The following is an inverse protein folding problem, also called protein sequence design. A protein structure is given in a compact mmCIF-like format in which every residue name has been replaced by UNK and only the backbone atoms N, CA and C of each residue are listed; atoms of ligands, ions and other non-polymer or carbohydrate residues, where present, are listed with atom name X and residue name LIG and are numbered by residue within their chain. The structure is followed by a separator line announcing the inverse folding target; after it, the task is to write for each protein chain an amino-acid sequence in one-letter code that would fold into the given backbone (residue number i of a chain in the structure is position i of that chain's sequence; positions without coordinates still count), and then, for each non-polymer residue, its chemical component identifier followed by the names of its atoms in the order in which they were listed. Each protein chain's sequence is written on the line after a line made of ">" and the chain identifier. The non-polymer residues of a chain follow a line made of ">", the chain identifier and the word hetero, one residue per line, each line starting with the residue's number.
data_IF_259886551976
#
_entry.id   IF_259886551976
#
_cell.length_a   1.000
_cell.length_b   1.000
_cell.length_c   1.000
_cell.angle_alpha   90.00
_cell.angle_beta   90.00
_cell.angle_gamma   90.00
#
_symmetry.space_group_name_H-M   'P 1'
#
loop_
_entity.id
_entity.type
_entity.pdbx_description
1 polymer ?
#
# COMPACT_ATOMS: atom_id res chain seq x y z
N UNK A 1 -1.38 11.56 2.82
CA UNK A 1 -1.50 10.60 1.87
C UNK A 1 -1.60 10.90 0.41
N UNK A 2 -0.43 10.29 -0.80
CA UNK A 2 -0.34 10.20 -2.08
C UNK A 2 -0.88 9.45 -2.43
N UNK A 3 -2.10 9.08 -3.07
CA UNK A 3 -2.82 7.28 -3.38
C UNK A 3 -2.48 7.04 -4.94
N UNK A 4 -1.88 5.84 -5.17
CA UNK A 4 -1.62 4.96 -6.75
C UNK A 4 -3.01 3.78 -6.41
N UNK A 5 -2.13 2.69 -6.10
CA UNK A 5 -3.45 1.48 -6.65
C UNK A 5 -4.10 1.34 -5.06
N UNK A 6 -5.36 0.69 -5.45
CA UNK A 6 -5.67 0.09 -4.49
C UNK A 6 -6.59 -0.84 -4.48
N UNK A 7 -6.74 -1.73 -3.68
CA UNK A 7 -7.61 -2.77 -3.38
C UNK A 7 -8.64 -3.17 -2.48
N UNK A 8 -9.83 -3.83 -2.65
CA UNK A 8 -10.37 -3.79 -1.24
C UNK A 8 -10.49 -5.84 -0.54
N UNK A 9 -10.37 -5.77 0.80
CA UNK A 9 -10.44 -6.86 1.40
C UNK A 9 -11.67 -7.58 1.89
N UNK A 10 -11.84 -8.98 2.16
CA UNK A 10 -12.83 -9.16 2.59
C UNK A 10 -13.79 -8.67 3.80
N UNK A 11 -12.89 -8.14 4.76
CA UNK A 11 -13.88 -7.09 5.51
C UNK A 11 -14.59 -5.68 5.31
N UNK A 12 -14.41 -5.43 4.50
CA UNK A 12 -14.68 -4.27 3.71
C UNK A 12 -13.29 -3.32 3.66
N UNK A 13 -12.48 -3.06 4.18
CA UNK A 13 -11.09 -2.46 4.21
C UNK A 13 -10.38 -2.38 3.15
N UNK A 14 -10.07 -1.10 3.00
CA UNK A 14 -9.70 -0.70 1.75
C UNK A 14 -7.35 -0.62 1.61
N UNK A 15 -6.79 -1.66 0.93
CA UNK A 15 -5.68 -1.09 1.00
C UNK A 15 -4.75 0.08 -0.23
N UNK A 16 -4.44 0.74 0.53
CA UNK A 16 -3.96 1.90 -0.39
C UNK A 16 -2.23 1.93 -0.50
N UNK A 17 -1.65 1.84 -2.08
CA UNK A 17 -0.52 2.25 -2.17
C UNK A 17 -0.42 3.70 -2.22
N UNK A 18 0.93 3.93 -1.18
CA UNK A 18 0.87 5.14 -0.99
C UNK A 18 2.82 5.42 -1.58
N UNK A 19 3.00 5.93 -2.70
CA UNK A 19 4.43 6.08 -3.13
C UNK A 19 5.06 7.31 -2.56
N UNK A 20 4.28 8.13 -2.31
CA UNK A 20 5.60 9.42 -1.47
C UNK A 20 5.56 9.19 -0.37
N UNK A 21 5.15 8.40 0.61
CA UNK A 21 4.76 7.93 2.28
C UNK A 21 5.85 7.18 2.03
N UNK A 22 6.05 5.85 1.11
CA UNK A 22 6.69 5.00 1.09
C UNK A 22 5.93 3.67 2.18
N UNK A 23 4.89 3.82 1.65
CA UNK A 23 3.85 2.10 2.52
C UNK A 23 2.71 2.25 1.53
N UNK A 24 2.18 0.98 2.24
CA UNK A 24 1.21 0.93 1.83
C UNK A 24 0.18 0.34 2.71
N UNK A 25 -1.05 1.27 3.27
CA UNK A 25 -2.13 1.27 4.35
C UNK A 25 -3.24 0.27 4.10
N UNK A 26 -3.86 0.52 5.31
CA UNK A 26 -5.23 -0.49 5.73
C UNK A 26 -6.19 0.95 6.24
N UNK A 27 -7.54 1.11 5.13
CA UNK A 27 -7.91 1.98 5.38
C UNK A 27 -9.28 0.97 5.84
N UNK A 28 -9.65 1.70 7.29
CA UNK A 28 -11.53 1.26 7.15
C UNK A 28 -12.51 2.16 6.36
N UNK A 29 -13.68 1.65 6.77
CA UNK A 29 -14.58 2.65 6.48
C UNK A 29 -14.83 3.77 6.93
N UNK A 30 -15.13 5.06 6.89
CA UNK A 30 -14.79 6.37 7.67
C UNK A 30 -13.35 7.13 7.44
N UNK A 31 -12.59 6.26 7.05
CA UNK A 31 -11.10 6.32 6.40
C UNK A 31 -10.14 6.57 7.89
N UNK A 32 -10.03 5.71 9.00
CA UNK A 32 -9.05 5.76 9.77
C UNK A 32 -8.00 4.54 9.57
N UNK A 33 -7.27 4.47 9.52
CA UNK A 33 -5.95 3.96 9.16
C UNK A 33 -5.73 3.00 10.11
N UNK A 34 -5.63 1.59 10.61
CA UNK A 34 -5.36 0.34 10.99
C UNK A 34 -4.22 -0.14 10.93
N UNK A 35 -4.05 -0.35 9.74
CA UNK A 35 -2.56 -1.18 9.84
C UNK A 35 -1.52 -0.37 8.33
N UNK A 36 -0.19 -0.28 8.45
CA UNK A 36 0.83 0.26 8.03
C UNK A 36 1.79 -0.61 7.33
N UNK A 37 2.35 -1.15 6.52
CA UNK A 37 3.60 -1.86 5.91
C UNK A 37 4.64 -0.26 5.39
N UNK A 38 5.54 -0.36 6.54
CA UNK A 38 6.82 1.06 5.60
C UNK A 38 7.54 0.21 4.50
N UNK A 39 7.85 0.75 3.33
CA UNK A 39 8.77 0.16 2.59
C UNK A 39 10.28 1.17 2.51
N UNK A 40 10.42 1.92 3.54
CA UNK A 40 11.57 2.37 4.37
C UNK A 40 11.70 3.62 3.10
N UNK A 41 12.60 3.47 2.07
CA UNK A 41 12.44 4.78 0.92
C UNK A 41 12.09 4.32 -0.46
N UNK A 42 11.13 3.08 -0.78
CA UNK A 42 10.63 2.67 -1.70
C UNK A 42 9.69 2.94 -2.04
N UNK A 43 8.80 3.85 -2.81
CA UNK A 43 7.44 3.81 -3.06
C UNK A 43 6.48 2.37 -3.98
N UNK A 44 5.26 2.73 -3.55
CA UNK A 44 4.51 1.75 -3.52
C UNK A 44 3.75 2.02 -4.59
N UNK A 45 2.92 1.61 -5.62
CA UNK A 45 2.58 2.21 -7.21
C UNK A 45 1.21 0.98 -6.79
N UNK A 46 1.26 -0.54 -6.66
CA UNK A 46 -0.01 -0.98 -6.97
C UNK A 46 0.02 -1.92 -5.89
N UNK A 47 -1.13 -2.56 -5.21
CA UNK A 47 -1.77 -3.53 -4.52
C UNK A 47 -2.98 -4.10 -4.60
N UNK A 48 -2.79 -5.57 -4.50
CA UNK A 48 -3.66 -6.93 -4.57
C UNK A 48 -3.95 -7.53 -3.48
N UNK A 49 -5.22 -8.47 -3.33
CA UNK A 49 -5.46 -9.33 -2.50
C UNK A 49 -5.20 -10.68 -3.29
N UNK A 50 -4.73 -11.73 -3.02
CA UNK A 50 -4.48 -12.85 -3.72
C UNK A 50 -3.71 -13.91 -2.77
N UNK A 51 -3.66 -15.00 -3.47
CA UNK A 51 -3.28 -16.07 -2.13
C UNK A 51 -4.35 -17.41 -2.37
N UNK A 52 -4.21 -18.49 -1.74
CA UNK A 52 -5.14 -19.56 -1.97
C UNK A 52 -6.37 -19.46 -0.73
N UNK A 53 -6.10 -18.18 0.07
CA UNK A 53 -7.60 -17.91 0.88
C UNK A 53 -7.40 -15.93 0.91
N UNK A 54 -6.90 -15.40 0.00
CA UNK A 54 -7.66 -14.22 -0.73
C UNK A 54 -7.00 -13.28 0.28
N UNK A 55 -6.17 -13.48 0.86
CA UNK A 55 -5.55 -12.97 1.97
C UNK A 55 -4.00 -12.17 2.33
N UNK A 56 -3.33 -12.89 1.18
CA UNK A 56 -1.81 -12.72 0.84
C UNK A 56 -2.19 -11.02 0.10
N UNK A 57 -1.35 -9.56 0.62
CA UNK A 57 -1.29 -8.82 0.16
C UNK A 57 0.12 -8.87 -0.92
N UNK A 58 -0.02 -8.68 -2.17
CA UNK A 58 0.63 -8.56 -2.99
C UNK A 58 1.07 -6.54 -3.61
N UNK A 59 2.24 -6.30 -3.65
CA UNK A 59 2.51 -4.84 -4.04
C UNK A 59 3.93 -4.72 -4.90
N UNK A 60 3.49 -3.44 -5.94
CA UNK A 60 4.90 -3.23 -6.75
C UNK A 60 5.44 -2.19 -6.23
N UNK A 61 6.65 -2.32 -5.56
CA UNK A 61 7.56 -1.03 -5.58
C UNK A 61 8.21 -1.29 -6.11
N UNK A 62 9.41 0.19 -6.21
CA UNK A 62 10.32 0.43 -6.82
C UNK A 62 11.90 -0.56 -5.95
N UNK A 63 13.01 -0.41 -6.81
CA UNK A 63 14.07 -0.94 -6.14
C UNK A 63 14.66 -0.27 -5.51
N UNK A 64 14.68 1.03 -5.47
CA UNK A 64 15.44 2.13 -4.96
C UNK A 64 14.96 3.10 -5.67
N UNK A 65 14.56 4.18 -4.77
CA UNK A 65 14.36 5.98 -4.79
C UNK A 65 15.83 5.96 -5.09
N UNK A 66 16.35 6.01 -5.98
CA UNK A 66 17.92 6.70 -6.43
C UNK A 66 17.77 7.85 -5.88
N UNK A 67 18.38 8.52 -4.56
CA UNK A 67 18.30 9.78 -3.72
C UNK A 67 17.73 10.56 -3.83
N UNK A 68 16.41 11.19 -3.90
CA UNK A 68 15.96 12.46 -4.55
C UNK A 68 16.95 13.16 -4.20
N UNK A 69 17.70 13.81 -4.70
CA UNK A 69 18.33 14.81 -4.34
C UNK A 69 17.42 16.32 -4.42
N UNK A 70 17.36 16.57 -3.73
CA UNK A 70 16.68 18.19 -3.35
C UNK A 70 17.58 19.48 -3.96
#
# INVERSE_FOLDING_TARGET
>A
MYPDGICLDMEGAIWVADPHNNEVVRVLEGGAIQDRISLGDRGAYACALGGPDGRTLYFVQTRDLGQRSG
#
